data_IF_055538013358
#
_entry.id   IF_055538013358
#
_cell.length_a   1.000
_cell.length_b   1.000
_cell.length_c   1.000
_cell.angle_alpha   90.00
_cell.angle_beta   90.00
_cell.angle_gamma   90.00
#
_symmetry.space_group_name_H-M   'P 1'
#
loop_
_entity.id
_entity.type
_entity.pdbx_description
1 polymer ?
#
# COMPACT_ATOMS: atom_id res chain seq x y z
N UNK A 1 -19.95 -25.19 34.38
CA UNK A 1 -21.16 -24.75 33.68
C UNK A 1 -21.17 -24.62 32.28
N UNK A 2 -22.67 -24.62 31.50
CA UNK A 2 -22.79 -24.28 30.03
C UNK A 2 -22.80 -23.19 29.21
N UNK A 3 -22.57 -22.90 28.51
CA UNK A 3 -22.64 -21.50 27.91
C UNK A 3 -24.40 -21.34 28.05
N UNK A 4 -24.87 -22.24 27.49
CA UNK A 4 -26.71 -22.00 27.63
C UNK A 4 -27.15 -21.67 29.27
N UNK A 5 -26.62 -21.65 30.01
CA UNK A 5 -26.60 -21.64 31.58
C UNK A 5 -26.45 -20.24 32.00
N UNK A 6 -25.23 -19.23 31.35
CA UNK A 6 -25.54 -17.67 31.70
C UNK A 6 -25.86 -17.07 30.76
N UNK A 7 -26.01 -15.97 30.65
CA UNK A 7 -26.34 -14.56 30.12
C UNK A 7 -24.63 -14.49 29.00
N UNK A 8 -24.75 -14.77 27.95
CA UNK A 8 -23.46 -14.95 27.44
C UNK A 8 -23.32 -13.47 26.65
N UNK A 9 -22.82 -12.64 27.38
CA UNK A 9 -23.00 -11.02 26.87
C UNK A 9 -21.39 -10.48 26.65
N UNK A 10 -20.82 -11.27 26.02
CA UNK A 10 -19.40 -10.80 25.74
C UNK A 10 -19.10 -10.11 24.88
N UNK A 11 -19.86 -9.08 23.60
CA UNK A 11 -19.73 -8.97 22.88
C UNK A 11 -20.44 -7.37 23.12
N UNK A 12 -21.42 -7.52 23.96
CA UNK A 12 -21.85 -6.15 24.46
C UNK A 12 -20.92 -5.52 25.27
N UNK A 13 -19.98 -6.31 26.30
CA UNK A 13 -19.29 -6.30 27.62
C UNK A 13 -17.84 -5.57 26.50
N UNK A 14 -17.98 -6.23 25.84
CA UNK A 14 -16.19 -5.84 24.78
C UNK A 14 -16.63 -4.12 23.91
N UNK A 15 -17.83 -4.04 23.79
CA UNK A 15 -18.17 -2.92 23.42
C UNK A 15 -18.32 -1.80 24.08
N UNK A 16 -18.59 -2.07 25.71
CA UNK A 16 -18.45 -1.35 26.51
C UNK A 16 -16.57 -0.98 27.23
N UNK A 17 -16.21 -1.85 27.35
CA UNK A 17 -14.61 -1.76 27.39
C UNK A 17 -13.74 -0.93 26.54
N UNK A 18 -14.22 -1.45 24.88
CA UNK A 18 -13.11 -1.17 24.31
C UNK A 18 -14.35 -0.86 23.07
N UNK A 19 -14.75 0.08 22.70
CA UNK A 19 -15.90 0.65 21.80
C UNK A 19 -14.79 0.40 20.27
N UNK A 20 -13.64 1.36 20.76
CA UNK A 20 -12.69 1.44 19.31
C UNK A 20 -12.56 0.30 18.33
N UNK A 21 -12.42 -0.50 19.12
CA UNK A 21 -12.21 -2.20 18.85
C UNK A 21 -13.21 -2.62 18.35
N UNK A 22 -14.07 -2.53 19.21
CA UNK A 22 -15.82 -3.33 18.65
C UNK A 22 -16.38 -2.40 17.57
N UNK A 23 -15.99 -1.01 17.34
CA UNK A 23 -16.54 -0.27 16.07
C UNK A 23 -16.01 -0.76 15.06
N UNK A 24 -14.37 -1.10 14.92
CA UNK A 24 -13.46 -1.32 13.63
C UNK A 24 -13.96 -2.48 13.13
N UNK A 25 -14.43 -3.93 13.91
CA UNK A 25 -14.50 -4.82 13.97
C UNK A 25 -15.87 -5.54 13.51
N UNK A 26 -16.76 -4.49 13.93
CA UNK A 26 -18.26 -4.79 13.78
C UNK A 26 -19.30 -3.47 13.42
N UNK A 27 -18.16 -2.29 13.05
CA UNK A 27 -18.73 -1.80 12.85
C UNK A 27 -20.98 -0.90 12.43
N UNK A 28 -21.50 -2.06 12.12
CA UNK A 28 -23.03 -2.14 11.75
C UNK A 28 -23.46 -3.06 12.25
N UNK A 29 -22.79 -4.31 13.56
CA UNK A 29 -23.33 -4.79 13.59
C UNK A 29 -23.78 -4.77 15.43
N UNK A 30 -25.46 -5.13 15.92
CA UNK A 30 -25.73 -5.61 17.12
C UNK A 30 -24.90 -6.08 17.82
N UNK A 31 -24.38 -5.91 19.17
CA UNK A 31 -23.68 -6.88 20.30
C UNK A 31 -24.57 -7.81 20.49
N UNK A 32 -25.85 -7.90 20.68
CA UNK A 32 -26.70 -8.93 20.81
C UNK A 32 -26.57 -9.85 20.43
N UNK A 33 -26.61 -9.37 18.85
CA UNK A 33 -26.73 -10.28 17.78
C UNK A 33 -25.51 -11.44 17.64
N UNK A 34 -24.82 -11.30 17.94
CA UNK A 34 -23.38 -11.56 18.06
C UNK A 34 -23.43 -12.70 19.28
N UNK A 35 -23.79 -11.91 20.39
CA UNK A 35 -24.09 -12.65 21.92
C UNK A 35 -24.75 -13.87 21.20
N UNK A 36 -26.03 -13.61 21.00
CA UNK A 36 -27.07 -14.31 20.62
C UNK A 36 -26.57 -15.84 19.42
N UNK A 37 -25.82 -15.40 18.53
CA UNK A 37 -25.23 -16.27 17.63
C UNK A 37 -23.91 -17.25 17.91
N UNK A 38 -22.91 -16.49 19.13
CA UNK A 38 -22.32 -17.35 20.07
C UNK A 38 -22.85 -18.33 20.66
N UNK A 39 -24.09 -17.95 21.33
CA UNK A 39 -24.91 -19.00 22.63
C UNK A 39 -25.57 -20.22 21.05
N UNK A 40 -25.97 -19.17 20.24
CA UNK A 40 -26.63 -20.72 19.69
C UNK A 40 -25.80 -21.86 19.25
N UNK A 41 -24.34 -21.07 18.98
CA UNK A 41 -23.41 -22.23 18.17
C UNK A 41 -22.24 -23.27 18.61
N UNK A 42 -22.54 -22.64 20.26
CA UNK A 42 -21.75 -23.24 21.68
C UNK A 42 -22.63 -23.63 22.36
N UNK A 43 -23.86 -23.38 22.35
CA UNK A 43 -24.78 -23.33 24.04
C UNK A 43 -24.18 -24.77 24.64
N UNK A 44 -23.89 -25.90 24.19
CA UNK A 44 -23.43 -27.22 24.69
C UNK A 44 -22.28 -27.46 25.27
N UNK A 45 -21.08 -26.00 24.80
CA UNK A 45 -19.85 -26.43 25.69
C UNK A 45 -19.75 -25.85 27.45
N UNK A 46 -18.98 -26.29 27.37
CA UNK A 46 -18.56 -26.08 29.16
C UNK A 46 -17.82 -24.78 29.43
N UNK A 47 -18.02 -23.63 30.24
CA UNK A 47 -17.33 -22.82 30.21
C UNK A 47 -16.45 -23.25 31.74
N UNK A 48 -15.20 -22.07 31.89
CA UNK A 48 -14.69 -22.14 33.22
C UNK A 48 -15.42 -21.49 34.01
N UNK A 49 -15.77 -21.91 35.42
CA UNK A 49 -16.67 -21.03 36.61
C UNK A 49 -15.91 -19.19 36.83
N UNK A 50 -14.14 -19.75 36.79
CA UNK A 50 -13.21 -18.55 36.95
C UNK A 50 -13.53 -17.59 36.19
N UNK A 51 -14.10 -17.95 34.54
CA UNK A 51 -14.30 -16.70 33.98
C UNK A 51 -15.82 -15.81 33.84
N UNK A 52 -16.25 -16.62 35.04
CA UNK A 52 -17.74 -15.84 34.99
C UNK A 52 -17.63 -15.06 36.54
N UNK A 53 -18.92 -13.77 36.41
CA UNK A 53 -18.97 -12.77 37.14
C UNK A 53 -20.46 -12.89 37.84
N UNK A 54 -21.23 -13.23 38.37
CA UNK A 54 -23.32 -12.76 39.06
C UNK A 54 -23.41 -13.35 37.42
N UNK A 55 -23.07 -14.53 37.21
CA UNK A 55 -23.71 -14.68 35.96
C UNK A 55 -23.35 -14.78 34.62
N UNK A 56 -22.67 -13.79 34.33
CA UNK A 56 -22.38 -12.86 33.02
C UNK A 56 -20.50 -12.99 33.01
N UNK A 57 -20.55 -12.98 31.97
CA UNK A 57 -18.55 -12.91 31.16
C UNK A 57 -17.55 -11.89 31.97
N UNK A 58 -16.47 -12.21 33.08
CA UNK A 58 -15.76 -10.79 33.54
C UNK A 58 -15.34 -10.31 33.19
N UNK A 59 -15.45 -8.76 33.40
CA UNK A 59 -14.79 -7.30 32.53
C UNK A 59 -13.25 -7.75 32.47
N UNK A 60 -12.66 -8.34 33.56
CA UNK A 60 -11.38 -8.51 33.57
C UNK A 60 -10.87 -9.46 32.27
N UNK A 61 -11.66 -10.92 31.84
CA UNK A 61 -11.64 -11.64 30.84
C UNK A 61 -12.24 -11.60 29.47
N UNK A 62 -12.91 -10.20 29.45
CA UNK A 62 -13.56 -9.31 28.23
C UNK A 62 -11.96 -8.69 28.27
N UNK A 63 -11.68 -8.04 28.82
CA UNK A 63 -10.47 -7.11 28.40
C UNK A 63 -9.08 -7.76 28.27
N UNK A 64 -9.22 -9.23 29.13
CA UNK A 64 -8.05 -9.76 28.69
C UNK A 64 -7.94 -10.38 26.90
N UNK A 65 -8.75 -10.82 26.54
CA UNK A 65 -9.09 -11.67 25.13
C UNK A 65 -8.71 -10.40 24.32
N UNK A 66 -9.83 -9.35 24.59
CA UNK A 66 -9.34 -7.98 23.17
C UNK A 66 -8.12 -7.63 23.41
N UNK A 67 -7.47 -7.69 24.57
CA UNK A 67 -5.85 -7.55 24.56
C UNK A 67 -5.18 -8.37 23.57
N UNK A 68 -4.96 -9.75 24.04
CA UNK A 68 -4.55 -10.64 23.54
C UNK A 68 -4.99 -10.72 21.85
N UNK A 69 -6.25 -10.85 22.05
CA UNK A 69 -6.50 -11.14 20.15
C UNK A 69 -6.69 -10.04 19.20
N UNK A 70 -7.35 -8.75 20.04
CA UNK A 70 -7.43 -7.69 19.44
C UNK A 70 -6.85 -7.16 18.15
N UNK A 71 -5.16 -7.34 17.95
CA UNK A 71 -4.10 -7.05 17.30
C UNK A 71 -4.13 -8.26 15.89
N UNK A 72 -4.69 -9.31 16.52
CA UNK A 72 -4.99 -10.68 15.08
C UNK A 72 -6.31 -10.14 14.67
N UNK A 73 -7.26 -9.93 15.17
CA UNK A 73 -8.55 -9.21 14.80
C UNK A 73 -8.49 -8.55 14.16
N UNK A 74 -7.68 -7.33 14.47
CA UNK A 74 -7.47 -6.10 13.28
C UNK A 74 -7.20 -6.35 12.18
N UNK A 75 -5.60 -7.11 11.94
CA UNK A 75 -5.19 -7.72 11.13
C UNK A 75 -6.25 -7.93 10.08
N UNK A 76 -7.09 -8.83 10.49
CA UNK A 76 -7.65 -9.91 9.44
C UNK A 76 -9.07 -8.77 8.84
N UNK A 77 -9.65 -8.18 9.84
CA UNK A 77 -10.19 -6.87 9.39
C UNK A 77 -9.59 -6.26 8.23
N UNK A 78 -8.08 -5.68 8.19
CA UNK A 78 -7.50 -5.19 7.27
C UNK A 78 -7.42 -5.73 6.55
N UNK A 79 -7.25 -7.06 6.54
CA UNK A 79 -7.17 -7.29 4.86
C UNK A 79 -8.04 -8.25 4.37
N UNK A 80 -9.20 -8.02 4.64
CA UNK A 80 -11.01 -7.84 4.61
C UNK A 80 -11.15 -6.69 3.20
N UNK A 81 -10.99 -5.48 3.86
CA UNK A 81 -11.03 -4.12 3.69
C UNK A 81 -10.25 -4.45 2.20
N UNK A 82 -9.35 -4.49 1.98
CA UNK A 82 -8.78 -4.54 0.92
C UNK A 82 -9.42 -4.60 -0.47
N UNK A 83 -9.55 -3.39 -1.22
CA UNK A 83 -10.31 -3.36 -2.67
C UNK A 83 -9.38 -4.46 -3.49
N UNK A 84 -10.30 -5.69 -4.42
CA UNK A 84 -10.32 -6.18 -5.02
C UNK A 84 -10.00 -5.50 -6.30
N UNK A 85 -10.38 -4.17 -6.59
CA UNK A 85 -9.07 -3.60 -7.66
C UNK A 85 -7.95 -2.79 -7.40
N UNK A 86 -7.92 -2.80 -6.01
CA UNK A 86 -6.58 -2.50 -5.74
C UNK A 86 -5.56 -3.39 -5.68
N UNK A 87 -5.95 -4.67 -5.57
CA UNK A 87 -5.12 -5.73 -5.12
C UNK A 87 -4.98 -6.19 -6.64
N UNK A 88 -5.81 -5.92 -7.60
CA UNK A 88 -5.51 -6.60 -8.80
C UNK A 88 -4.47 -5.82 -9.78
N UNK A 89 -4.22 -4.36 -9.21
CA UNK A 89 -3.77 -3.35 -9.77
C UNK A 89 -2.23 -2.48 -9.08
N UNK A 90 -1.77 -3.27 -8.14
CA UNK A 90 -0.95 -2.85 -7.29
C UNK A 90 -0.34 -1.86 -7.59
N UNK A 91 0.10 -1.94 -8.65
CA UNK A 91 1.68 -1.05 -9.42
C UNK A 91 1.20 0.19 -10.32
N UNK A 92 0.82 1.58 -9.62
CA UNK A 92 1.29 2.20 -10.39
C UNK A 92 2.60 3.04 -10.39
N UNK A 93 3.80 2.47 -10.35
CA UNK A 93 4.86 3.15 -10.38
C UNK A 93 5.41 4.08 -11.68
N UNK A 94 4.97 5.41 -10.76
CA UNK A 94 5.33 7.23 -11.83
C UNK A 94 6.42 7.07 -11.39
N UNK A 95 7.78 7.07 -12.20
CA UNK A 95 9.43 7.09 -12.32
C UNK A 95 9.52 8.27 -12.79
N UNK A 96 9.75 9.37 -12.26
CA UNK A 96 9.84 10.82 -13.14
C UNK A 96 11.75 11.03 -12.98
N UNK A 97 11.75 10.72 -13.86
CA UNK A 97 13.18 11.05 -14.46
C UNK A 97 13.47 12.50 -15.10
N UNK A 98 14.34 13.66 -14.46
CA UNK A 98 14.70 14.99 -15.00
C UNK A 98 15.65 14.22 -15.68
N UNK A 99 16.12 14.92 -17.01
CA UNK A 99 17.43 14.59 -17.15
C UNK A 99 17.72 16.23 -17.91
N UNK A 100 19.12 17.26 -17.27
CA UNK A 100 19.45 17.76 -17.50
C UNK A 100 20.25 17.93 -18.38
N UNK A 101 20.66 18.07 -19.22
CA UNK A 101 21.73 18.52 -20.68
C UNK A 101 21.96 18.94 -20.88
N UNK A 102 23.07 19.70 -20.34
CA UNK A 102 23.48 20.82 -21.02
C UNK A 102 24.57 21.05 -21.97
N UNK A 103 24.69 21.07 -23.08
CA UNK A 103 25.28 21.33 -24.37
C UNK A 103 26.10 22.65 -24.65
N UNK A 104 27.22 22.70 -24.41
CA UNK A 104 28.06 23.91 -24.93
C UNK A 104 28.73 23.72 -26.10
N UNK A 105 27.97 24.57 -27.40
CA UNK A 105 28.81 24.21 -28.78
C UNK A 105 29.80 25.41 -28.63
N UNK A 106 30.63 25.43 -28.73
CA UNK A 106 32.11 26.34 -29.24
C UNK A 106 31.83 25.92 -30.55
N UNK A 107 31.85 27.19 -31.34
CA UNK A 107 31.98 27.29 -32.98
C UNK A 107 33.30 28.27 -33.36
N UNK A 108 34.64 28.04 -33.24
CA UNK A 108 35.65 29.60 -33.72
C UNK A 108 35.58 29.29 -35.14
N UNK A 109 34.80 29.52 -35.95
CA UNK A 109 35.38 30.02 -37.60
C UNK A 109 36.17 30.92 -37.73
N UNK A 110 37.42 30.39 -38.53
CA UNK A 110 38.25 31.95 -38.95
C UNK A 110 38.09 31.52 -40.19
N UNK A 111 37.43 32.30 -40.65
CA UNK A 111 37.69 32.95 -42.28
C UNK A 111 39.04 34.18 -42.68
N UNK A 112 39.75 33.28 -43.52
CA UNK A 112 40.78 33.89 -43.92
C UNK A 112 40.28 34.28 -45.47
N UNK A 113 40.08 35.61 -45.88
CA UNK A 113 39.79 35.53 -46.77
C UNK A 113 41.41 36.74 -47.70
N UNK A 114 41.93 36.20 -48.64
CA UNK A 114 43.32 36.75 -49.68
C UNK A 114 43.07 37.37 -50.35
N UNK A 115 42.91 38.40 -50.66
CA UNK A 115 42.93 39.01 -51.98
C UNK A 115 44.32 39.20 -52.83
N UNK A 116 44.81 38.67 -53.73
CA UNK A 116 45.81 38.84 -54.46
C UNK A 116 45.70 39.84 -55.65
N UNK A 117 46.56 40.95 -55.82
CA UNK A 117 46.33 41.41 -56.96
C UNK A 117 47.74 40.98 -57.75
N UNK A 118 47.60 40.88 -59.00
CA UNK A 118 48.54 40.89 -60.73
C UNK A 118 49.11 41.88 -60.69
N UNK A 119 50.05 41.92 -60.22
CA UNK A 119 50.97 42.74 -61.55
C UNK A 119 51.05 42.76 -62.93
N UNK A 120 50.88 44.65 -63.80
CA UNK A 120 50.55 44.21 -65.16
C UNK A 120 51.69 43.12 -65.77
N UNK A 121 52.43 42.36 -65.25
CA UNK A 121 53.52 41.60 -66.21
C UNK A 121 54.44 40.70 -65.12
N UNK A 122 52.90 40.33 -63.77
CA UNK A 122 53.49 39.21 -63.23
C UNK A 122 52.65 37.99 -63.06
N UNK A 123 53.38 36.85 -63.28
CA UNK A 123 52.52 35.67 -62.46
C UNK A 123 52.70 35.27 -61.25
N UNK A 124 53.37 36.39 -60.04
CA UNK A 124 53.09 35.84 -59.27
C UNK A 124 51.78 36.60 -58.74
N UNK A 125 51.17 36.72 -57.58
CA UNK A 125 50.01 37.30 -57.16
C UNK A 125 50.27 37.85 -55.56
N UNK A 126 50.66 39.13 -55.15
CA UNK A 126 50.77 39.69 -54.35
C UNK A 126 49.99 40.25 -53.26
N UNK A 127 49.89 39.66 -52.23
CA UNK A 127 48.89 40.03 -51.44
C UNK A 127 48.56 41.27 -50.93
N UNK A 128 47.52 41.85 -51.42
CA UNK A 128 47.62 43.38 -51.70
C UNK A 128 46.52 43.69 -49.74
N UNK A 129 45.30 42.87 -49.27
CA UNK A 129 45.22 42.79 -48.37
C UNK A 129 44.44 40.82 -47.79
N UNK A 130 45.00 41.50 -46.58
CA UNK A 130 44.35 40.20 -45.87
C UNK A 130 43.49 40.22 -44.69
N UNK A 131 42.38 40.00 -44.48
CA UNK A 131 41.09 39.38 -43.57
C UNK A 131 40.81 39.01 -43.18
N UNK A 132 41.07 38.79 -41.62
CA UNK A 132 40.79 37.61 -40.67
C UNK A 132 39.55 38.19 -39.93
N UNK A 133 38.62 37.27 -40.38
CA UNK A 133 37.23 37.52 -39.52
C UNK A 133 37.08 36.41 -38.64
N UNK A 134 37.55 36.28 -37.58
CA UNK A 134 37.56 35.82 -36.25
C UNK A 134 35.92 35.87 -35.77
N UNK A 135 35.29 34.80 -35.90
CA UNK A 135 33.70 34.85 -34.79
C UNK A 135 33.76 33.73 -34.18
N UNK A 136 33.67 34.25 -32.82
CA UNK A 136 33.64 33.48 -31.75
C UNK A 136 31.93 33.28 -31.59
N UNK A 137 31.49 32.52 -31.81
CA UNK A 137 30.12 31.87 -31.33
C UNK A 137 29.78 31.38 -30.55
N UNK A 138 29.59 31.37 -29.17
CA UNK A 138 29.29 30.37 -27.66
C UNK A 138 27.81 30.54 -27.70
N UNK A 139 27.52 28.93 -28.09
CA UNK A 139 26.04 28.93 -28.03
C UNK A 139 25.70 27.76 -26.62
N UNK A 140 24.92 28.19 -25.68
CA UNK A 140 24.86 27.53 -24.63
C UNK A 140 23.23 27.29 -24.71
N UNK A 141 23.06 25.76 -24.63
CA UNK A 141 21.73 25.26 -25.06
C UNK A 141 21.78 24.25 -23.69
N UNK A 142 20.60 24.59 -22.88
CA UNK A 142 20.08 24.04 -21.69
C UNK A 142 18.62 23.72 -22.05
N UNK A 143 18.71 22.01 -21.87
CA UNK A 143 17.86 21.41 -22.39
C UNK A 143 17.33 20.44 -21.09
N UNK A 144 15.99 20.86 -20.77
CA UNK A 144 15.68 20.12 -19.69
C UNK A 144 14.54 19.16 -20.07
N UNK A 145 14.77 18.08 -20.17
CA UNK A 145 13.82 17.05 -20.74
C UNK A 145 13.61 15.66 -19.19
N UNK A 146 12.05 16.35 -19.52
CA UNK A 146 11.72 15.82 -18.04
C UNK A 146 10.88 14.59 -18.49
N UNK A 147 11.10 13.31 -18.48
CA UNK A 147 10.86 11.43 -18.71
C UNK A 147 10.10 11.35 -17.75
N UNK A 148 8.21 10.93 -17.81
CA UNK A 148 7.67 10.53 -17.39
C UNK A 148 7.38 9.19 -17.61
N UNK A 149 8.04 7.80 -16.87
CA UNK A 149 7.51 6.69 -17.06
C UNK A 149 6.59 5.76 -16.36
N UNK A 150 5.27 6.00 -16.55
CA UNK A 150 4.19 4.86 -15.66
C UNK A 150 4.43 3.54 -15.92
N UNK A 151 5.08 2.77 -15.60
CA UNK A 151 4.31 1.56 -15.60
C UNK A 151 3.77 0.71 -14.68
N UNK A 152 2.61 0.23 -15.40
CA UNK A 152 1.29 -0.03 -14.70
C UNK A 152 1.45 -2.02 -14.68
N UNK A 153 0.82 -2.54 -13.85
CA UNK A 153 1.00 -3.95 -14.08
C UNK A 153 1.30 -4.72 -12.57
N UNK A 154 1.11 -5.83 -12.81
CA UNK A 154 1.24 -7.22 -11.59
C UNK A 154 3.13 -7.00 -11.74
N UNK A 155 3.93 -6.51 -11.04
CA UNK A 155 5.12 -7.15 -11.04
C UNK A 155 5.47 -7.97 -9.87
N UNK A 156 4.45 -8.73 -9.81
CA UNK A 156 4.79 -10.60 -8.42
C UNK A 156 4.46 -11.66 -9.64
N UNK A 157 5.29 -12.65 -9.54
CA UNK A 157 5.51 -13.60 -10.06
C UNK A 157 4.07 -14.50 -9.92
N UNK A 158 2.57 -14.13 -9.34
CA UNK A 158 1.57 -14.53 -8.69
C UNK A 158 0.68 -14.14 -10.19
N UNK A 159 0.09 -14.59 -10.38
CA UNK A 159 -1.03 -14.83 -11.82
C UNK A 159 -2.45 -14.22 -11.27
N UNK A 160 -3.20 -13.56 -12.26
CA UNK A 160 -4.06 -13.17 -12.18
C UNK A 160 -5.12 -13.90 -11.62
N UNK A 161 -5.21 -14.94 -11.82
CA UNK A 161 -6.09 -16.44 -10.98
C UNK A 161 -5.76 -16.83 -9.49
N UNK A 162 -4.34 -16.65 -9.29
CA UNK A 162 -3.58 -16.49 -7.77
C UNK A 162 -4.11 -15.67 -6.81
N UNK A 163 -4.36 -14.62 -7.44
CA UNK A 163 -4.66 -13.20 -6.65
C UNK A 163 -6.14 -13.07 -6.48
N UNK A 164 -6.98 -13.56 -7.40
CA UNK A 164 -8.59 -13.97 -7.56
C UNK A 164 -8.84 -15.06 -6.42
N UNK A 165 -8.22 -16.23 -6.51
CA UNK A 165 -8.58 -17.44 -5.66
C UNK A 165 -7.92 -17.08 -4.05
N UNK A 166 -6.64 -15.80 -3.76
CA UNK A 166 -6.56 -15.62 -2.51
C UNK A 166 -7.79 -14.85 -2.69
N UNK A 167 -8.09 -13.80 -2.87
CA UNK A 167 -9.87 -12.78 -2.60
C UNK A 167 -10.61 -13.54 -2.54
N UNK A 168 -11.13 -14.22 -3.08
CA UNK A 168 -12.34 -15.27 -3.15
C UNK A 168 -12.27 -16.28 -2.08
N UNK A 169 -10.78 -16.81 -1.37
CA UNK A 169 -10.53 -17.17 0.24
C UNK A 169 -10.60 -16.09 1.52
N UNK A 170 -10.60 -15.01 1.16
CA UNK A 170 -10.43 -13.46 2.46
C UNK A 170 -12.07 -13.42 2.64
N UNK A 171 -12.77 -13.36 1.19
CA UNK A 171 -14.20 -13.12 1.02
C UNK A 171 -14.76 -14.05 2.07
N UNK A 172 -14.44 -15.46 2.07
CA UNK A 172 -14.99 -16.38 2.29
C UNK A 172 -14.35 -16.82 3.83
N UNK A 173 -13.80 -16.08 4.30
CA UNK A 173 -13.31 -16.01 5.63
C UNK A 173 -14.37 -15.17 6.29
N UNK A 174 -15.36 -16.00 7.13
CA UNK A 174 -16.36 -14.92 8.09
C UNK A 174 -15.27 -14.77 8.97
N UNK A 175 -15.30 -13.34 9.20
CA UNK A 175 -14.53 -12.47 10.54
C UNK A 175 -15.38 -12.77 11.76
N UNK A 176 -16.44 -12.86 11.89
CA UNK A 176 -17.04 -13.03 12.77
C UNK A 176 -17.08 -14.44 13.68
N UNK A 177 -16.99 -15.62 12.93
CA UNK A 177 -17.12 -16.67 12.99
C UNK A 177 -15.70 -17.24 13.56
N UNK A 178 -15.05 -16.66 13.51
CA UNK A 178 -12.87 -16.34 14.35
C UNK A 178 -13.23 -15.97 15.00
N UNK A 179 -13.58 -14.90 14.95
CA UNK A 179 -13.60 -13.68 16.46
C UNK A 179 -14.58 -14.72 17.46
N UNK A 180 -15.71 -15.08 17.45
CA UNK A 180 -16.34 -15.89 18.17
C UNK A 180 -15.82 -17.58 18.22
N UNK A 181 -15.40 -17.85 17.33
CA UNK A 181 -14.48 -19.39 17.50
C UNK A 181 -13.56 -19.02 18.60
N UNK A 182 -12.54 -17.98 18.64
CA UNK A 182 -11.19 -17.54 19.60
C UNK A 182 -11.59 -17.26 20.91
N UNK A 183 -13.02 -16.42 21.16
CA UNK A 183 -13.51 -16.04 21.96
C UNK A 183 -13.61 -16.97 22.84
N UNK A 184 -14.68 -17.56 22.54
CA UNK A 184 -14.74 -19.80 22.73
C UNK A 184 -14.11 -20.14 22.90
N UNK A 185 -13.38 -20.50 22.16
CA UNK A 185 -11.75 -21.41 22.96
C UNK A 185 -11.24 -21.10 24.16
N UNK A 186 -10.98 -19.91 24.24
CA UNK A 186 -10.35 -18.76 25.57
C UNK A 186 -11.25 -19.67 26.66
N UNK A 187 -12.63 -19.22 26.22
CA UNK A 187 -13.80 -19.29 27.80
C UNK A 187 -14.11 -20.28 27.69
N UNK A 188 -13.30 -21.70 27.01
CA UNK A 188 -14.48 -23.36 27.40
C UNK A 188 -13.10 -23.99 27.73
N UNK A 189 -13.34 -25.19 28.03
CA UNK A 189 -12.76 -26.41 28.34
C UNK A 189 -12.66 -27.17 26.88
N UNK A 190 -11.53 -27.10 26.34
CA UNK A 190 -11.06 -28.06 24.80
C UNK A 190 -11.41 -29.50 25.66
N UNK A 191 -12.23 -30.18 25.43
CA UNK A 191 -12.98 -31.87 25.91
C UNK A 191 -12.36 -32.28 24.84
N UNK A 192 -10.93 -32.91 24.67
CA UNK A 192 -10.21 -34.12 23.79
C UNK A 192 -11.04 -35.12 24.80
#
# INVERSE_FOLDING_TARGET
MKISDIDFDFFARLKTADAALYDQLFANENPANLDSRANALYSSRTIFDTVIDDGHISDSMVYGIALAYGPKWKGYAKALDVDFETAMNPYQMKTTHESTSNSTSNSNGTDGTENGVFGFDSSESVNDTTSNITSENSETKNNTTNFTTTVSGNKGNATYADIARSHIRLLQLRLVDIIISDVIGELTLSIY
#
